data_IF_754681183251
#
_entry.id   IF_754681183251
#
_cell.length_a   1.000
_cell.length_b   1.000
_cell.length_c   1.000
_cell.angle_alpha   90.00
_cell.angle_beta   90.00
_cell.angle_gamma   90.00
#
_symmetry.space_group_name_H-M   'P 1'
#
loop_
_entity.id
_entity.type
_entity.pdbx_description
1 polymer ?
#
# COMPACT_ATOMS: atom_id res chain seq x y z
N UNK A 1 0.70 29.32 17.74
CA UNK A 1 0.64 27.75 17.39
C UNK A 1 0.67 26.57 18.33
N UNK A 2 -0.03 25.95 18.78
CA UNK A 2 0.87 24.68 19.89
C UNK A 2 1.74 23.66 19.07
N UNK A 3 2.29 23.36 20.10
CA UNK A 3 3.43 22.60 19.83
C UNK A 3 3.08 21.35 18.78
N UNK A 4 1.84 20.85 19.12
CA UNK A 4 1.13 19.85 18.30
C UNK A 4 0.68 19.50 17.07
N UNK A 5 0.46 21.63 16.30
CA UNK A 5 0.03 21.53 15.79
C UNK A 5 1.56 22.03 14.61
N UNK A 6 2.35 22.58 15.43
CA UNK A 6 3.64 22.62 14.46
C UNK A 6 4.32 21.20 14.11
N UNK A 7 4.79 20.25 15.03
CA UNK A 7 4.88 19.11 14.37
C UNK A 7 4.35 18.43 13.39
N UNK A 8 2.81 18.34 13.27
CA UNK A 8 1.44 18.42 12.29
C UNK A 8 2.26 18.48 11.27
N UNK A 9 2.45 20.10 11.47
CA UNK A 9 2.76 21.14 10.10
C UNK A 9 4.32 20.05 9.40
N UNK A 10 4.58 20.44 10.15
CA UNK A 10 6.19 19.35 9.75
C UNK A 10 6.05 18.36 9.06
N UNK A 11 5.51 17.73 9.40
CA UNK A 11 4.70 16.21 8.88
C UNK A 11 3.95 16.27 7.81
N UNK A 12 3.51 17.05 7.57
CA UNK A 12 2.97 16.92 6.25
C UNK A 12 3.28 17.66 5.41
N UNK A 13 4.36 18.80 5.61
CA UNK A 13 5.69 19.17 4.52
C UNK A 13 6.38 17.87 4.16
N UNK A 14 6.77 17.30 4.78
CA UNK A 14 7.83 15.91 4.64
C UNK A 14 6.75 14.95 3.21
N UNK A 15 5.30 14.84 3.76
CA UNK A 15 4.40 14.05 2.80
C UNK A 15 4.31 14.56 1.88
N UNK A 16 4.07 15.77 1.68
CA UNK A 16 4.29 16.93 0.26
C UNK A 16 5.04 16.41 -0.31
N UNK A 17 6.42 16.13 -0.30
CA UNK A 17 7.34 15.37 -0.96
C UNK A 17 7.36 15.21 -1.49
N UNK A 18 7.22 13.26 -0.82
CA UNK A 18 7.04 11.84 -1.15
C UNK A 18 5.39 12.14 -1.63
N UNK A 19 4.48 12.50 -1.81
CA UNK A 19 3.06 12.21 -2.09
C UNK A 19 2.55 13.20 -3.76
N UNK A 20 3.28 14.50 -3.53
CA UNK A 20 3.08 15.24 -4.62
C UNK A 20 1.56 15.71 -4.46
N UNK A 21 0.67 15.53 -3.77
CA UNK A 21 -0.25 16.28 -3.69
C UNK A 21 -0.21 17.14 -2.01
N UNK A 22 -1.15 18.15 -2.30
CA UNK A 22 -1.02 19.48 -1.36
C UNK A 22 -1.86 19.53 -0.04
N UNK A 23 -3.18 18.73 -0.39
CA UNK A 23 -4.25 18.74 0.64
C UNK A 23 -4.19 17.19 1.63
N UNK A 24 -3.30 17.98 2.82
CA UNK A 24 -3.06 16.18 3.67
C UNK A 24 -3.60 16.57 4.87
N UNK A 25 -3.92 15.13 5.76
CA UNK A 25 -4.50 15.31 6.76
C UNK A 25 -4.07 13.88 7.50
N UNK A 26 -3.57 14.35 8.94
CA UNK A 26 -2.91 13.11 9.54
C UNK A 26 -4.35 12.23 10.23
N UNK A 27 -4.29 10.92 9.81
CA UNK A 27 -5.52 9.72 10.49
C UNK A 27 -4.96 9.04 11.73
N UNK A 28 -5.65 8.61 12.80
CA UNK A 28 -5.22 8.04 13.93
C UNK A 28 -4.54 6.54 13.25
N UNK A 29 -4.82 5.93 12.04
CA UNK A 29 -4.44 4.33 11.13
C UNK A 29 -4.81 4.63 9.82
N UNK A 30 -4.07 3.78 8.70
CA UNK A 30 -4.49 3.74 7.85
C UNK A 30 -5.97 3.55 7.75
N UNK A 31 -6.22 2.24 8.15
CA UNK A 31 -8.15 1.76 7.99
C UNK A 31 -9.11 3.45 8.64
N UNK A 32 -8.41 4.11 9.23
CA UNK A 32 -9.33 5.65 9.39
C UNK A 32 -9.19 6.25 7.71
N UNK A 33 -7.66 6.59 7.83
CA UNK A 33 -8.24 7.30 5.87
C UNK A 33 -8.42 6.50 5.07
N UNK A 34 -8.16 4.82 4.78
CA UNK A 34 -8.93 3.95 3.89
C UNK A 34 -10.82 4.61 4.11
N UNK A 35 -11.41 4.33 5.42
CA UNK A 35 -12.95 4.25 5.92
C UNK A 35 -13.28 5.96 5.44
N UNK A 36 -12.04 7.01 5.83
CA UNK A 36 -12.50 8.43 5.04
C UNK A 36 -12.59 8.92 3.73
N UNK A 37 -11.83 8.04 3.26
CA UNK A 37 -11.74 8.22 1.60
C UNK A 37 -13.23 7.45 0.77
N UNK A 38 -13.66 6.28 1.32
CA UNK A 38 -14.53 5.93 0.80
C UNK A 38 -16.11 6.47 1.13
N UNK A 39 -15.88 7.32 2.39
CA UNK A 39 -17.24 8.31 2.42
C UNK A 39 -17.45 9.20 1.75
N UNK A 40 -16.55 9.48 0.57
CA UNK A 40 -16.54 10.71 -0.32
C UNK A 40 -17.79 9.49 -1.50
N UNK A 41 -17.80 8.16 -1.43
CA UNK A 41 -18.76 7.59 -2.51
C UNK A 41 -19.81 7.68 -2.32
N UNK A 42 -21.02 7.66 -3.07
CA UNK A 42 -22.18 7.42 -3.20
C UNK A 42 -22.63 6.07 -2.57
N UNK A 43 -23.52 6.14 -1.41
CA UNK A 43 -23.91 4.95 -0.82
C UNK A 43 -24.67 4.02 -2.18
N UNK A 44 -24.38 2.09 -2.19
CA UNK A 44 -24.74 1.48 -3.02
C UNK A 44 -23.76 1.67 -4.16
N UNK A 45 -23.23 2.66 -4.45
CA UNK A 45 -21.88 2.44 -5.48
C UNK A 45 -21.04 1.32 -5.56
N UNK A 46 -20.24 0.57 -6.35
CA UNK A 46 -19.54 -0.49 -6.60
C UNK A 46 -18.16 0.25 -6.76
N UNK A 47 -17.50 -0.15 -5.96
CA UNK A 47 -15.78 -0.16 -6.00
C UNK A 47 -15.52 -1.26 -6.85
N UNK A 48 -14.00 -0.99 -7.01
CA UNK A 48 -13.51 -2.42 -7.36
C UNK A 48 -12.18 -2.34 -6.83
N UNK A 49 -11.56 -3.10 -6.46
CA UNK A 49 -10.36 -3.88 -5.75
C UNK A 49 -9.82 -4.73 -6.59
N UNK A 50 -8.42 -5.08 -5.84
CA UNK A 50 -7.63 -6.32 -6.45
C UNK A 50 -8.16 -7.30 -5.99
N UNK A 51 -8.08 -8.53 -6.82
CA UNK A 51 -8.34 -10.44 -6.26
C UNK A 51 -7.25 -10.48 -5.04
N UNK A 52 -6.29 -9.98 -5.15
CA UNK A 52 -4.98 -10.20 -4.30
C UNK A 52 -4.27 -9.02 -4.35
N UNK A 53 -3.08 -8.99 -3.59
CA UNK A 53 -2.21 -7.71 -3.27
C UNK A 53 -3.09 -6.93 -3.00
N UNK A 54 -3.81 -6.24 -2.32
CA UNK A 54 -4.78 -5.61 -1.35
C UNK A 54 -4.96 -5.55 0.30
N UNK A 55 -5.23 -5.25 0.99
CA UNK A 55 -5.45 -5.14 2.52
C UNK A 55 -6.82 -5.77 2.16
N UNK A 56 -6.74 -6.12 4.02
CA UNK A 56 -7.81 -7.20 4.53
C UNK A 56 -9.23 -5.97 4.46
N UNK A 57 -9.10 -4.89 4.87
CA UNK A 57 -10.70 -3.85 5.02
C UNK A 57 -10.64 -3.02 3.91
N UNK A 58 -10.01 -3.44 2.62
CA UNK A 58 -10.77 -3.19 1.03
C UNK A 58 -11.69 -3.90 0.99
N UNK A 59 -12.19 -5.37 1.96
CA UNK A 59 -13.34 -5.50 1.63
C UNK A 59 -14.72 -5.47 2.77
N UNK A 60 -13.75 -5.18 3.97
CA UNK A 60 -14.79 -4.91 4.74
C UNK A 60 -15.10 -3.38 4.80
N UNK A 61 -14.37 -2.35 4.91
CA UNK A 61 -14.93 -0.83 5.21
C UNK A 61 -16.03 -0.34 4.06
N UNK A 62 -15.65 -1.24 2.60
CA UNK A 62 -16.71 -0.54 1.43
C UNK A 62 -18.22 -1.15 2.32
N UNK A 63 -18.08 -2.30 2.37
CA UNK A 63 -19.63 -3.27 3.17
C UNK A 63 -20.21 -2.26 4.30
N UNK A 64 -19.33 -1.84 5.11
CA UNK A 64 -19.81 -1.24 6.53
C UNK A 64 -20.42 0.08 5.90
N UNK A 65 -19.66 0.73 5.08
CA UNK A 65 -20.47 2.27 4.55
C UNK A 65 -21.84 1.85 3.11
N UNK A 66 -22.10 0.84 3.22
CA UNK A 66 -23.23 0.36 2.13
C UNK A 66 -22.66 0.91 0.79
N UNK A 67 -21.35 0.31 0.53
CA UNK A 67 -20.87 0.25 -0.84
C UNK A 67 -20.96 -1.62 -1.22
N UNK A 68 -20.55 -1.50 -2.72
CA UNK A 68 -20.64 -2.55 -3.10
C UNK A 68 -19.11 -2.87 -3.61
N UNK A 69 -18.65 -4.41 -3.66
CA UNK A 69 -17.04 -4.72 -3.85
C UNK A 69 -17.43 -5.54 -4.61
N UNK A 70 -16.80 -5.19 -5.58
CA UNK A 70 -15.85 -6.25 -7.11
C UNK A 70 -14.58 -6.41 -6.87
N UNK A 71 -14.37 -7.29 -7.50
CA UNK A 71 -12.78 -7.72 -7.62
C UNK A 71 -12.22 -7.55 -9.39
N UNK A 72 -11.07 -7.31 -9.33
CA UNK A 72 -10.48 -6.83 -10.56
C UNK A 72 -9.28 -7.99 -10.44
N UNK A 73 -9.12 -8.96 -11.58
CA UNK A 73 -7.46 -10.33 -11.50
C UNK A 73 -6.64 -9.22 -11.54
N UNK A 74 -5.51 -10.34 -11.11
CA UNK A 74 -4.52 -10.25 -10.93
C UNK A 74 -3.23 -10.92 -11.40
N UNK A 75 -2.36 -10.78 -12.13
CA UNK A 75 -1.26 -11.41 -13.00
C UNK A 75 -0.09 -11.55 -11.34
N UNK A 76 -0.27 -12.31 -10.21
CA UNK A 76 0.89 -12.21 -9.25
C UNK A 76 1.04 -10.98 -8.63
N UNK A 77 -0.56 -10.59 -7.98
CA UNK A 77 -0.13 -9.35 -7.03
C UNK A 77 -0.35 -8.27 -8.52
N UNK A 78 -0.16 -8.29 -9.80
CA UNK A 78 -0.56 -6.87 -10.47
C UNK A 78 -1.59 -6.86 -11.31
N UNK A 79 -2.16 -5.54 -10.95
CA UNK A 79 -3.73 -5.63 -11.76
C UNK A 79 -3.76 -6.33 -12.88
N UNK A 80 -5.10 -6.60 -13.48
CA UNK A 80 -5.06 -7.19 -15.23
C UNK A 80 -5.32 -6.16 -15.72
N UNK A 81 -4.62 -5.32 -16.68
CA UNK A 81 -5.43 -3.85 -17.23
C UNK A 81 -6.89 -4.54 -18.36
N UNK A 82 -6.16 -5.99 -18.58
CA UNK A 82 -7.09 -6.48 -19.64
C UNK A 82 -8.75 -6.67 -18.72
N UNK A 83 -8.82 -7.38 -17.92
CA UNK A 83 -9.85 -7.40 -17.00
C UNK A 83 -10.61 -6.38 -16.59
N UNK A 84 -9.39 -5.28 -15.98
CA UNK A 84 -10.22 -3.59 -15.74
C UNK A 84 -10.98 -3.37 -16.96
N UNK A 85 -10.75 -3.32 -18.07
CA UNK A 85 -11.10 -2.91 -19.06
C UNK A 85 -12.74 -3.21 -19.55
N UNK A 86 -12.20 -4.86 -19.82
CA UNK A 86 -13.67 -5.64 -19.50
C UNK A 86 -15.09 -5.46 -18.70
N UNK A 87 -14.64 -4.97 -17.33
CA UNK A 87 -15.31 -4.55 -16.15
C UNK A 87 -15.94 -3.10 -16.61
N UNK A 88 -15.01 -2.24 -16.54
CA UNK A 88 -15.33 -0.62 -17.08
C UNK A 88 -16.49 -0.49 -18.29
N UNK A 89 -16.42 -2.23 -19.72
CA UNK A 89 -17.15 -2.03 -20.23
C UNK A 89 -18.87 -2.48 -19.89
N UNK A 90 -18.91 -3.34 -19.11
CA UNK A 90 -20.33 -3.82 -18.62
C UNK A 90 -20.51 -3.09 -17.54
N UNK A 91 -20.09 -1.83 -16.82
CA UNK A 91 -21.05 -0.38 -15.81
C UNK A 91 -19.73 0.40 -15.58
N UNK A 92 -20.43 0.99 -14.44
CA UNK A 92 -19.63 1.93 -14.34
C UNK A 92 -19.12 1.48 -12.70
N UNK A 93 -18.06 2.45 -12.49
CA UNK A 93 -17.62 1.99 -10.84
C UNK A 93 -17.04 3.59 -10.57
N UNK A 94 -17.09 3.31 -9.04
CA UNK A 94 -17.02 4.68 -8.48
C UNK A 94 -15.72 5.02 -7.92
N UNK A 95 -14.85 4.43 -7.89
CA UNK A 95 -13.61 4.37 -7.09
C UNK A 95 -12.70 2.76 -7.55
N UNK A 96 -11.71 2.98 -7.95
CA UNK A 96 -10.65 1.59 -7.56
C UNK A 96 -9.44 2.10 -6.57
N UNK A 97 -9.68 1.09 -5.56
CA UNK A 97 -8.70 0.82 -4.21
C UNK A 97 -7.69 0.08 -4.33
N UNK A 98 -6.46 0.99 -4.29
CA UNK A 98 -5.31 -0.82 -4.85
C UNK A 98 -4.09 -0.65 -4.39
N UNK A 99 -3.26 -1.10 -3.76
CA UNK A 99 -1.85 -1.09 -3.10
C UNK A 99 -1.03 -0.96 -4.04
N UNK A 100 0.12 0.17 -4.28
CA UNK A 100 1.38 0.06 -5.07
C UNK A 100 2.75 -0.12 -3.79
N UNK A 101 3.53 -1.03 -3.97
CA UNK A 101 3.23 -2.31 -4.88
C UNK A 101 2.13 -2.94 -4.38
N UNK A 102 1.41 -3.89 -5.37
CA UNK A 102 0.37 -5.03 -4.73
C UNK A 102 1.23 -5.80 -3.92
N UNK A 103 0.51 -6.58 -2.74
CA UNK A 103 1.36 -7.63 -1.79
C UNK A 103 2.55 -7.11 -1.82
N UNK A 104 2.67 -5.93 -1.53
CA UNK A 104 4.55 -5.47 -1.47
C UNK A 104 5.20 -5.82 -2.17
N UNK A 105 4.91 -6.16 -3.42
CA UNK A 105 6.01 -6.62 -4.16
C UNK A 105 5.67 -6.65 -5.79
N UNK A 106 4.59 -5.95 -5.97
CA UNK A 106 4.01 -6.33 -7.46
C UNK A 106 3.74 -4.60 -7.76
N UNK A 107 4.47 -4.54 -8.77
CA UNK A 107 4.27 -2.70 -9.34
C UNK A 107 3.37 -2.77 -10.24
N UNK A 108 2.76 -1.88 -10.02
CA UNK A 108 1.02 -1.59 -10.61
C UNK A 108 1.54 -0.54 -11.68
N UNK A 109 0.59 -0.74 -12.93
CA UNK A 109 0.95 -0.30 -14.21
C UNK A 109 0.04 1.50 -13.37
N UNK A 110 0.34 2.05 -12.72
CA UNK A 110 -0.33 3.51 -11.99
C UNK A 110 -1.19 4.21 -13.01
N UNK A 111 -0.11 4.65 -14.19
CA UNK A 111 -0.24 5.70 -15.68
C UNK A 111 -1.59 5.02 -16.14
N UNK A 112 -1.47 4.02 -16.51
CA UNK A 112 -2.62 3.13 -17.10
C UNK A 112 -4.05 2.87 -16.43
N UNK A 113 -3.49 2.16 -15.15
CA UNK A 113 -4.91 2.81 -14.18
C UNK A 113 -5.24 4.18 -14.22
N UNK A 114 -4.75 4.84 -13.93
CA UNK A 114 -4.88 6.29 -13.83
C UNK A 114 -6.09 6.91 -15.05
N UNK A 115 -5.34 6.62 -16.32
CA UNK A 115 -5.68 7.41 -17.22
C UNK A 115 -7.00 6.40 -17.94
N UNK A 116 -7.31 5.45 -17.86
CA UNK A 116 -8.63 4.62 -17.41
C UNK A 116 -9.62 5.21 -16.74
N UNK A 117 -9.09 5.17 -15.71
CA UNK A 117 -10.14 5.47 -14.53
C UNK A 117 -10.47 6.62 -14.87
N UNK A 118 -9.73 7.94 -15.00
CA UNK A 118 -10.31 9.09 -15.27
C UNK A 118 -11.04 8.97 -16.87
N UNK A 119 -10.68 8.44 -17.65
CA UNK A 119 -11.65 8.37 -18.95
C UNK A 119 -12.94 7.89 -18.45
N UNK A 120 -13.24 6.87 -17.33
CA UNK A 120 -14.37 6.27 -16.68
C UNK A 120 -15.23 7.28 -15.73
N UNK A 121 -14.64 8.81 -15.11
CA UNK A 121 -14.97 9.12 -13.79
C UNK A 121 -15.13 8.21 -12.81
N UNK A 122 -13.92 7.23 -12.40
CA UNK A 122 -13.77 6.50 -11.87
C UNK A 122 -12.74 7.02 -10.48
N UNK A 123 -12.97 7.42 -9.27
CA UNK A 123 -11.89 8.15 -8.96
C UNK A 123 -10.68 6.86 -8.09
N UNK A 124 -9.81 7.48 -8.34
CA UNK A 124 -8.30 6.35 -7.98
C UNK A 124 -7.74 6.62 -6.49
N UNK A 125 -8.30 5.83 -5.96
CA UNK A 125 -7.57 5.42 -4.13
C UNK A 125 -6.26 4.51 -3.84
N UNK A 126 -5.27 5.65 -3.92
CA UNK A 126 -4.14 4.35 -4.37
C UNK A 126 -3.58 4.83 -2.35
N UNK A 127 -3.22 3.44 -2.24
CA UNK A 127 -2.93 2.88 -0.39
C UNK A 127 -0.85 2.98 -1.17
N UNK A 128 -0.69 4.28 -0.34
CA UNK A 128 0.84 4.42 -0.70
C UNK A 128 1.62 3.98 0.88
N UNK A 129 0.86 2.71 1.62
CA UNK A 129 1.11 2.21 2.81
C UNK A 129 2.88 1.67 2.58
N UNK A 130 2.90 1.14 1.48
CA UNK A 130 4.15 0.38 0.63
C UNK A 130 5.30 0.83 0.48
N UNK A 131 5.09 2.18 0.41
CA UNK A 131 5.69 2.60 -1.08
C UNK A 131 5.82 4.16 -1.03
N UNK A 132 5.47 4.91 0.43
CA UNK A 132 5.88 6.15 0.30
C UNK A 132 7.55 6.57 0.94
N UNK A 133 7.57 7.36 -0.14
CA UNK A 133 9.27 7.81 -0.12
C UNK A 133 10.00 7.06 -1.82
N UNK A 134 9.02 6.75 -2.35
CA UNK A 134 9.21 5.93 -3.17
C UNK A 134 9.02 6.39 -4.42
N UNK A 135 9.33 6.05 -6.22
CA UNK A 135 8.59 6.48 -7.40
C UNK A 135 6.78 5.43 -7.04
N UNK A 136 6.86 4.30 -6.87
CA UNK A 136 5.54 3.60 -6.23
C UNK A 136 4.70 4.73 -5.90
N UNK A 137 4.94 5.35 -5.29
CA UNK A 137 3.95 6.63 -4.46
C UNK A 137 3.89 7.76 -5.12
N UNK A 138 2.93 8.07 -6.14
CA UNK A 138 2.78 9.43 -6.76
C UNK A 138 1.63 9.80 -7.17
N UNK A 139 1.38 11.36 -6.16
CA UNK A 139 -0.37 11.77 -7.15
C UNK A 139 -0.22 12.30 -8.15
N UNK A 140 0.43 12.12 -9.03
CA UNK A 140 -0.14 12.37 -10.48
C UNK A 140 -0.78 11.19 -11.08
N UNK A 141 -0.85 10.30 -10.25
CA UNK A 141 -1.87 9.14 -10.87
C UNK A 141 -2.57 8.36 -9.83
N UNK A 142 -3.36 8.97 -8.86
CA UNK A 142 -3.89 8.77 -7.69
C UNK A 142 -5.07 10.37 -7.58
N UNK A 143 -6.30 10.06 -7.18
CA UNK A 143 -6.84 11.04 -6.66
C UNK A 143 -7.14 11.66 -5.64
N UNK A 144 -6.82 10.17 -4.76
CA UNK A 144 -6.54 10.01 -2.84
C UNK A 144 -5.55 9.01 -3.15
N UNK A 145 -4.73 9.32 -1.82
CA UNK A 145 -3.86 8.69 -1.37
C UNK A 145 -4.26 8.49 -0.21
N UNK A 146 -3.79 7.34 0.40
CA UNK A 146 -4.44 6.88 1.77
C UNK A 146 -2.80 6.13 2.25
N UNK A 147 -2.66 6.03 3.51
CA UNK A 147 -1.03 5.55 4.04
C UNK A 147 -1.19 5.12 5.27
N UNK A 148 -0.36 4.45 6.12
CA UNK A 148 -0.15 4.02 7.52
C UNK A 148 0.98 3.85 7.77
N UNK A 149 1.29 4.57 8.99
CA UNK A 149 2.79 4.80 10.08
C UNK A 149 2.94 3.43 10.60
N UNK A 150 1.60 2.67 10.34
CA UNK A 150 1.40 1.52 11.74
C UNK A 150 3.05 0.76 11.20
N UNK A 151 3.01 -0.47 12.32
CA UNK A 151 4.40 -1.15 12.61
C UNK A 151 4.87 -1.70 11.24
N UNK A 152 6.04 -2.21 11.13
CA UNK A 152 6.28 -2.65 9.76
C UNK A 152 6.29 -2.30 8.57
N UNK A 153 5.48 -0.80 8.36
CA UNK A 153 5.59 0.04 7.35
C UNK A 153 6.88 1.00 7.11
N UNK A 154 7.34 1.56 5.75
CA UNK A 154 8.19 2.35 5.89
C UNK A 154 8.48 3.22 6.92
N UNK A 155 7.95 3.59 7.22
CA UNK A 155 8.13 4.96 8.44
C UNK A 155 7.82 4.24 9.75
N UNK A 156 7.32 3.25 10.09
CA UNK A 156 7.48 2.27 10.69
C UNK A 156 6.93 3.22 12.87
N UNK A 157 6.33 3.89 12.75
CA UNK A 157 5.76 4.68 13.92
C UNK A 157 4.96 3.48 14.67
N UNK A 158 4.45 2.50 14.68
CA UNK A 158 3.91 2.21 15.56
C UNK A 158 2.24 1.74 15.35
N UNK A 159 1.90 3.61 14.88
CA UNK A 159 0.26 3.90 14.73
C UNK A 159 0.58 5.54 13.95
N UNK A 160 -0.54 5.41 13.49
CA UNK A 160 -0.66 6.66 12.66
C UNK A 160 -0.82 6.22 11.49
N UNK A 161 -1.31 7.54 10.24
CA UNK A 161 -1.78 7.08 8.75
C UNK A 161 -1.89 8.92 8.09
N UNK A 162 -2.47 8.85 7.14
CA UNK A 162 -2.34 10.11 6.66
C UNK A 162 -3.47 9.54 5.57
N UNK A 163 -4.28 10.63 4.71
CA UNK A 163 -4.88 10.55 3.60
C UNK A 163 -4.27 11.69 2.99
N UNK A 164 -4.25 12.15 1.50
CA UNK A 164 -4.18 12.82 1.00
C UNK A 164 -4.30 13.37 -0.48
N UNK A 165 -5.22 14.66 -0.97
CA UNK A 165 -6.26 14.42 -1.83
C UNK A 165 -5.45 15.60 -3.39
N UNK A 166 -6.10 15.14 -4.59
CA UNK A 166 -5.47 15.99 -5.47
C UNK A 166 -5.62 17.71 -5.94
N UNK A 167 -7.19 17.05 -5.52
CA UNK A 167 -7.99 18.29 -5.37
C UNK A 167 -8.75 18.88 -4.15
N UNK A 168 -8.88 20.43 -3.94
CA UNK A 168 -9.42 21.13 -2.80
C UNK A 168 -10.57 20.53 -2.17
N UNK A 169 -11.44 20.59 -3.35
CA UNK A 169 -13.19 20.81 -3.08
C UNK A 169 -13.36 19.27 -2.68
N UNK A 170 -12.46 17.93 -3.53
CA UNK A 170 -12.72 16.87 -3.04
C UNK A 170 -11.70 16.48 -1.23
N UNK A 171 -11.05 17.34 -1.05
CA UNK A 171 -10.74 17.52 0.29
C UNK A 171 -11.63 17.98 1.57
N UNK A 172 -11.81 18.82 0.98
CA UNK A 172 -13.07 19.59 1.92
C UNK A 172 -14.32 18.74 2.19
N UNK A 173 -14.53 17.59 1.35
CA UNK A 173 -16.18 16.95 1.63
C UNK A 173 -15.37 15.92 2.35
N UNK A 174 -13.84 15.46 2.84
CA UNK A 174 -14.10 14.28 3.62
C UNK A 174 -14.27 14.36 5.22
N UNK A 175 -14.74 13.70 5.78
CA UNK A 175 -14.90 13.67 7.53
C UNK A 175 -14.05 13.20 8.20
N UNK A 176 -12.80 14.01 8.10
CA UNK A 176 -11.48 13.48 9.23
C UNK A 176 -11.20 13.85 10.57
N UNK A 177 -11.40 13.11 11.38
CA UNK A 177 -10.81 13.33 12.86
C UNK A 177 -9.27 13.75 13.40
N UNK A 178 -8.72 14.99 12.79
CA UNK A 178 -7.46 14.81 12.90
C UNK A 178 -6.68 14.25 13.66
N UNK A 179 -5.40 13.40 13.71
CA UNK A 179 -4.64 12.63 14.86
C UNK A 179 -4.01 13.53 15.53
N UNK A 180 -4.28 13.90 17.01
CA UNK A 180 -2.79 14.97 17.63
C UNK A 180 -2.52 14.17 18.80
N UNK A 181 -1.86 13.02 18.60
CA UNK A 181 -1.46 11.99 19.89
C UNK A 181 0.19 12.62 19.60
N UNK A 182 0.43 13.11 20.28
CA UNK A 182 1.91 14.44 20.41
C UNK A 182 3.30 13.44 20.47
N UNK A 183 2.87 12.23 21.17
CA UNK A 183 4.47 11.50 21.27
C UNK A 183 4.18 10.44 19.61
N UNK A 184 3.12 10.11 19.22
CA UNK A 184 3.62 9.39 18.16
C UNK A 184 3.43 10.27 16.45
N UNK A 185 2.99 11.31 17.44
CA UNK A 185 3.50 12.84 16.16
C UNK A 185 5.21 12.67 16.57
N UNK A 186 5.75 12.67 17.18
CA UNK A 186 7.44 12.90 17.25
C UNK A 186 8.00 12.32 16.68
N UNK A 187 7.30 10.93 17.04
CA UNK A 187 7.97 9.29 16.34
C UNK A 187 7.91 9.63 15.18
N UNK A 188 6.75 9.94 14.31
CA UNK A 188 6.42 9.85 12.69
C UNK A 188 7.28 10.89 12.52
N UNK A 189 7.31 11.98 12.87
CA UNK A 189 8.20 12.96 12.05
C UNK A 189 9.58 12.88 12.20
N UNK A 190 10.35 12.28 13.16
CA UNK A 190 11.76 11.58 13.33
C UNK A 190 11.91 10.62 12.11
N UNK A 191 10.96 9.32 12.23
CA UNK A 191 10.63 8.80 10.77
C UNK A 191 10.68 8.81 9.66
N UNK A 192 10.08 9.85 9.34
CA UNK A 192 10.15 10.41 8.30
C UNK A 192 11.20 11.21 7.80
N UNK A 193 12.12 12.05 8.54
CA UNK A 193 13.54 12.44 8.10
C UNK A 193 14.29 11.32 7.75
N UNK A 194 14.00 10.22 8.80
CA UNK A 194 15.02 8.64 8.27
C UNK A 194 14.53 8.04 7.39
N UNK A 195 13.48 8.03 6.49
CA UNK A 195 12.68 7.33 5.59
C UNK A 195 13.15 7.21 4.53
N UNK A 196 14.56 8.36 4.02
CA UNK A 196 15.17 7.60 2.58
C UNK A 196 16.32 6.85 2.82
N UNK A 197 16.91 7.03 4.00
CA UNK A 197 18.05 5.56 4.59
C UNK A 197 17.34 4.13 5.01
N UNK A 198 16.30 4.48 5.64
CA UNK A 198 15.28 3.32 5.85
C UNK A 198 15.23 2.16 4.20
N UNK A 199 15.11 3.40 3.96
CA UNK A 199 14.26 2.77 2.13
C UNK A 199 15.78 1.77 1.62
N UNK A 200 17.20 3.17 1.78
CA UNK A 200 18.35 2.10 1.22
C UNK A 200 18.60 0.86 2.06
N UNK A 201 18.64 0.67 3.05
CA UNK A 201 18.66 -0.48 4.04
C UNK A 201 17.80 -1.67 3.55
N UNK A 202 16.45 -1.53 3.59
CA UNK A 202 15.82 -2.48 2.86
C UNK A 202 16.05 -2.66 1.65
N UNK A 203 16.51 -1.95 0.91
CA UNK A 203 16.71 -2.73 -0.73
C UNK A 203 18.18 -3.11 -0.51
N UNK A 204 19.01 -2.74 0.22
CA UNK A 204 20.36 -3.59 0.46
C UNK A 204 20.14 -4.67 0.65
N UNK A 205 19.27 -4.84 1.79
CA UNK A 205 18.87 -6.15 2.30
C UNK A 205 17.84 -7.24 1.96
N UNK A 206 16.89 -6.42 1.16
CA UNK A 206 16.25 -7.17 -0.25
C UNK A 206 17.54 -7.96 -1.05
N UNK A 207 18.53 -7.20 -1.77
CA UNK A 207 19.68 -7.62 -2.60
C UNK A 207 20.10 -8.86 -2.63
N UNK A 208 20.91 -8.86 -0.78
CA UNK A 208 21.57 -9.69 -0.41
C UNK A 208 20.54 -10.80 -0.57
N UNK A 209 19.18 -10.95 0.11
CA UNK A 209 18.56 -12.29 0.36
C UNK A 209 18.17 -12.42 -1.04
N UNK A 210 17.94 -11.95 -2.40
CA UNK A 210 18.02 -12.37 -3.46
C UNK A 210 18.83 -13.40 -3.90
N UNK A 211 19.88 -12.34 -3.83
CA UNK A 211 21.39 -13.16 -4.40
C UNK A 211 21.57 -14.61 -3.45
N UNK A 212 20.91 -14.77 -2.05
CA UNK A 212 21.16 -15.78 -1.50
C UNK A 212 20.36 -17.08 -1.58
N UNK A 213 19.03 -16.37 -2.98
CA UNK A 213 17.90 -17.01 -3.03
C UNK A 213 17.91 -17.53 -4.37
N UNK A 214 18.69 -17.20 -5.47
CA UNK A 214 18.80 -16.93 -6.80
C UNK A 214 18.76 -18.55 -7.21
N UNK A 215 18.83 -19.75 -6.98
CA UNK A 215 18.60 -20.94 -7.07
C UNK A 215 17.25 -21.19 -6.94
N UNK A 216 16.69 -20.65 -6.31
CA UNK A 216 14.78 -20.61 -6.26
C UNK A 216 13.95 -19.94 -7.28
N UNK A 217 12.68 -19.82 -7.54
CA UNK A 217 12.07 -19.15 -8.67
C UNK A 217 11.30 -18.52 -7.82
N UNK A 218 12.15 -16.87 -7.67
CA UNK A 218 11.69 -15.79 -7.15
C UNK A 218 10.61 -15.17 -7.99
N UNK A 219 9.43 -14.71 -7.51
CA UNK A 219 8.13 -13.85 -7.84
C UNK A 219 8.71 -12.47 -8.00
N UNK A 220 8.12 -11.99 -9.39
CA UNK A 220 8.66 -10.44 -9.27
C UNK A 220 9.80 -9.90 -9.19
N UNK A 221 10.73 -10.92 -9.68
CA UNK A 221 12.61 -10.66 -8.96
C UNK A 221 12.90 -9.52 -9.43
N UNK A 222 12.67 -8.87 -10.55
CA UNK A 222 12.91 -8.08 -11.26
C UNK A 222 12.78 -6.48 -10.58
N UNK A 223 11.35 -6.92 -9.57
CA UNK A 223 10.69 -5.72 -9.15
C UNK A 223 11.36 -5.65 -7.86
N UNK A 224 11.02 -3.99 -7.21
CA UNK A 224 11.69 -3.59 -5.78
C UNK A 224 9.97 -3.71 -5.20
N UNK A 225 10.39 -4.33 -4.17
CA UNK A 225 9.15 -4.64 -2.88
C UNK A 225 9.80 -5.00 -1.68
N UNK A 226 8.74 -4.43 -0.68
CA UNK A 226 9.14 -5.11 1.07
C UNK A 226 9.42 -6.25 1.07
N UNK A 227 8.54 -7.12 -0.12
CA UNK A 227 9.06 -8.81 0.52
C UNK A 227 9.49 -9.51 -0.31
N UNK A 228 9.67 -10.26 0.05
CA UNK A 228 9.73 -11.85 -1.14
C UNK A 228 9.27 -12.71 -1.24
N UNK A 229 9.03 -13.07 -2.59
CA UNK A 229 8.12 -14.27 -2.66
C UNK A 229 8.75 -15.48 -3.53
N UNK A 230 9.08 -16.35 -2.57
CA UNK A 230 9.87 -17.54 -3.20
C UNK A 230 8.79 -18.89 -3.66
N UNK A 231 8.41 -19.33 -4.77
CA UNK A 231 7.43 -20.29 -5.26
C UNK A 231 7.87 -21.34 -4.49
N UNK A 232 7.28 -22.45 -4.49
CA UNK A 232 7.55 -24.08 -4.51
C UNK A 232 6.91 -24.42 -4.80
N UNK A 233 7.19 -26.32 -5.31
CA UNK A 233 6.47 -26.88 -5.67
C UNK A 233 6.24 -28.30 -5.06
N UNK A 234 7.13 -28.44 -4.21
CA UNK A 234 7.23 -29.54 -3.55
C UNK A 234 7.60 -29.19 -1.55
N UNK A 235 7.42 -30.07 -0.73
CA UNK A 235 7.50 -29.99 0.87
C UNK A 235 8.56 -29.38 1.15
N UNK A 236 9.54 -30.38 0.41
CA UNK A 236 11.25 -30.36 0.45
C UNK A 236 11.84 -28.90 -0.03
N UNK A 237 11.09 -28.53 -1.31
CA UNK A 237 11.48 -26.85 -1.35
C UNK A 237 11.18 -26.06 -0.44
N UNK A 238 9.86 -26.25 -0.12
CA UNK A 238 9.61 -25.38 0.84
C UNK A 238 10.20 -24.85 2.27
N UNK A 239 10.26 -26.34 2.94
CA UNK A 239 10.97 -26.95 3.75
C UNK A 239 12.78 -26.11 3.96
N UNK A 240 12.97 -26.04 2.42
CA UNK A 240 14.58 -25.20 2.31
C UNK A 240 14.23 -24.01 2.49
N UNK A 241 13.59 -23.62 1.83
CA UNK A 241 13.40 -22.33 1.91
C UNK A 241 12.96 -21.84 3.72
N UNK A 242 12.16 -22.28 4.50
CA UNK A 242 11.89 -21.81 5.70
C UNK A 242 13.06 -22.23 6.27
N UNK A 243 14.05 -23.29 6.22
CA UNK A 243 15.32 -23.31 6.86
C UNK A 243 16.07 -22.20 6.83
N UNK A 244 16.05 -21.71 5.19
CA UNK A 244 17.07 -20.75 4.83
C UNK A 244 16.31 -19.36 6.03
N UNK A 245 15.29 -19.10 5.70
CA UNK A 245 14.65 -17.93 6.80
C UNK A 245 15.09 -18.20 8.07
N UNK A 246 14.96 -19.56 8.88
CA UNK A 246 15.36 -19.33 10.25
C UNK A 246 16.77 -19.06 10.83
N UNK A 247 17.54 -19.55 9.49
CA UNK A 247 18.84 -19.89 9.57
C UNK A 247 19.51 -18.36 9.85
N UNK A 248 18.93 -17.44 8.83
CA UNK A 248 19.35 -16.10 8.79
C UNK A 248 18.22 -15.37 9.06
N UNK A 249 17.46 -15.77 10.36
CA UNK A 249 16.66 -14.77 11.08
C UNK A 249 15.40 -13.97 10.51
N UNK A 250 15.36 -14.39 9.09
CA UNK A 250 14.15 -13.71 8.61
C UNK A 250 12.89 -13.87 8.90
N UNK A 251 11.98 -13.09 8.85
CA UNK A 251 10.50 -13.38 9.66
C UNK A 251 9.93 -13.63 8.21
N UNK A 252 8.97 -14.87 7.79
CA UNK A 252 7.95 -14.92 6.82
C UNK A 252 6.95 -15.16 7.20
N UNK A 253 5.77 -15.60 6.17
CA UNK A 253 4.32 -16.24 6.04
C UNK A 253 4.32 -16.93 4.84
N UNK A 254 3.97 -17.91 4.90
CA UNK A 254 3.57 -18.74 4.39
C UNK A 254 1.82 -18.43 3.13
N UNK A 255 2.22 -18.56 1.82
CA UNK A 255 0.83 -18.52 0.82
C UNK A 255 0.02 -19.62 0.44
N UNK A 256 -1.06 -19.10 0.46
CA UNK A 256 -1.97 -18.36 -0.45
C UNK A 256 -1.94 -17.43 1.15
N UNK A 257 -1.83 -16.12 0.30
CA UNK A 257 -2.77 -14.96 1.03
C UNK A 257 -2.78 -13.88 0.39
N UNK A 258 -4.36 -13.19 0.36
CA UNK A 258 -4.71 -12.27 -0.04
C UNK A 258 -3.89 -10.88 -0.31
N UNK A 259 -3.59 -10.56 0.87
CA UNK A 259 -2.34 -9.46 1.17
C UNK A 259 -0.85 -9.86 0.97
N UNK A 260 -0.53 -10.62 0.12
CA UNK A 260 0.23 -10.65 -0.56
C UNK A 260 0.30 -11.77 -1.81
N UNK A 261 -0.13 -13.32 -2.05
CA UNK A 261 -0.30 -13.92 -3.05
C UNK A 261 -1.16 -14.74 -3.15
N UNK A 262 -1.84 -15.33 -3.94
CA UNK A 262 -3.16 -15.98 -3.62
C UNK A 262 -2.63 -17.85 -4.68
N UNK A 263 -1.32 -17.95 -4.60
CA UNK A 263 -0.35 -19.27 -4.67
C UNK A 263 0.52 -19.24 -3.63
N UNK A 264 0.75 -20.72 -4.06
CA UNK A 264 2.10 -21.65 -2.96
C UNK A 264 3.39 -21.07 -3.06
N UNK A 265 3.48 -19.85 -1.74
CA UNK A 265 4.70 -19.05 -1.87
C UNK A 265 5.76 -19.16 -0.51
N UNK A 266 6.82 -18.74 -0.03
CA UNK A 266 6.96 -18.42 1.26
C UNK A 266 6.85 -16.73 0.60
N UNK A 267 6.19 -15.89 1.97
CA UNK A 267 6.47 -14.42 1.49
C UNK A 267 7.66 -14.25 2.92
N UNK A 268 9.46 -13.82 2.77
CA UNK A 268 10.10 -13.23 3.57
C UNK A 268 9.66 -12.00 3.69
N UNK A 269 9.80 -11.53 4.88
CA UNK A 269 8.56 -9.81 5.24
C UNK A 269 10.20 -8.81 5.27
N UNK A 270 11.25 -9.04 4.41
CA UNK A 270 11.95 -7.70 4.45
C UNK A 270 11.99 -6.43 5.59
N UNK A 271 10.69 -6.26 5.14
CA UNK A 271 10.41 -4.81 6.08
C UNK A 271 10.54 -4.50 7.40
N UNK A 272 10.28 -6.08 7.77
CA UNK A 272 10.45 -6.55 9.40
C UNK A 272 11.54 -6.23 9.67
N UNK A 273 12.71 -6.19 9.20
CA UNK A 273 14.41 -6.41 9.17
C UNK A 273 14.46 -4.87 10.02
N UNK A 274 14.95 -5.02 11.39
CA UNK A 274 15.76 -3.69 12.04
C UNK A 274 17.01 -3.55 11.27
N UNK A 275 16.55 -2.59 11.04
CA UNK A 275 17.91 -1.40 11.47
C UNK A 275 19.01 -1.39 12.27
#
# INVERSE_FOLDING_TARGET
MNIVGNIALEIKKELKKYLGHIFISLTSRGNSAIEAALSLLPRESTIIIPEEGGWLSYKSAPQKLGLNVEEVCCDKARISLEDLRQKFSKKQYSALLYQNPGGYHAKQPMKEIYEWCCKHQCIVILDGSGSIGTERCDGRFADIIVGSFGRWKPVDAGKGGFISCKDEKLFEKLRIKEFTDEETLKIICAKLQQLPKRLEFLQEKRQKIMKDLDHFKIINEKEEGLVILVSFTTDNEKEKIIDFCQKNKLEWTECPRYIRLNEKAISIEVKRSSS
#
